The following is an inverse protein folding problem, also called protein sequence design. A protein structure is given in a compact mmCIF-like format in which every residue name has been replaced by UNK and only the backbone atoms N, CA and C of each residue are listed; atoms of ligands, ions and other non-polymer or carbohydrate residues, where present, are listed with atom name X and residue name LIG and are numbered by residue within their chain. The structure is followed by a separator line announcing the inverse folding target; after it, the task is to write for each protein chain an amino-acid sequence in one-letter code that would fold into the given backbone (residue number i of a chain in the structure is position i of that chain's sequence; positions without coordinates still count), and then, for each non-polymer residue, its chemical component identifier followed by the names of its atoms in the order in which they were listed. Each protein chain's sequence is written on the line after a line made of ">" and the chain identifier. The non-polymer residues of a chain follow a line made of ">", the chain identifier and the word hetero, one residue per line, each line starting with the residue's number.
data_IF_004297284707
#
_entry.id   IF_004297284707
#
_cell.length_a   1.000
_cell.length_b   1.000
_cell.length_c   1.000
_cell.angle_alpha   90.00
_cell.angle_beta   90.00
_cell.angle_gamma   90.00
#
_symmetry.space_group_name_H-M   'P 1'
#
loop_
_entity.id
_entity.type
_entity.pdbx_description
1 polymer ?
#
# COMPACT_ATOMS: atom_id res chain seq x y z
N UNK A 1 -13.10 55.06 -21.08
CA UNK A 1 -13.97 54.44 -20.30
C UNK A 1 -13.53 52.84 -20.08
N UNK A 2 -12.62 53.46 -18.92
CA UNK A 2 -11.96 51.92 -18.17
C UNK A 2 -13.19 51.11 -17.03
N UNK A 3 -13.45 50.13 -17.02
CA UNK A 3 -14.21 49.29 -16.16
C UNK A 3 -13.61 49.27 -14.76
N UNK A 4 -13.65 50.40 -13.90
CA UNK A 4 -13.07 50.60 -12.63
C UNK A 4 -13.91 51.88 -12.36
N UNK A 5 -15.51 51.05 -11.80
CA UNK A 5 -16.66 51.17 -11.32
C UNK A 5 -18.07 51.02 -10.54
N UNK A 6 -17.88 50.09 -9.83
CA UNK A 6 -18.91 49.16 -9.66
C UNK A 6 -18.32 48.51 -8.19
N UNK A 7 -18.03 49.26 -7.39
CA UNK A 7 -18.12 48.78 -5.54
C UNK A 7 -19.59 49.22 -5.25
N UNK A 8 -20.72 48.70 -4.76
CA UNK A 8 -22.33 48.91 -4.03
C UNK A 8 -21.90 47.83 -2.86
N UNK A 9 -22.16 49.10 -2.05
CA UNK A 9 -22.46 48.89 -0.40
C UNK A 9 -23.18 47.58 -0.59
N UNK A 10 -22.57 46.57 0.88
CA UNK A 10 -23.46 45.86 1.64
C UNK A 10 -23.19 46.67 3.24
N UNK A 11 -24.87 46.75 3.78
CA UNK A 11 -25.03 47.28 4.65
C UNK A 11 -24.41 46.13 6.23
N UNK A 12 -23.55 46.70 6.99
CA UNK A 12 -23.05 46.26 8.28
C UNK A 12 -24.08 46.45 8.95
N UNK A 13 -25.17 45.44 8.89
CA UNK A 13 -26.36 45.74 10.41
C UNK A 13 -27.10 43.69 10.44
N UNK A 14 -26.26 42.70 11.51
CA UNK A 14 -27.07 41.83 12.34
C UNK A 14 -26.14 40.71 12.66
N UNK A 15 -25.01 41.53 13.65
CA UNK A 15 -24.34 40.48 14.68
C UNK A 15 -23.96 40.87 16.19
N UNK A 16 -25.58 40.82 16.75
CA UNK A 16 -25.89 41.08 17.70
C UNK A 16 -26.63 39.74 18.08
N UNK A 17 -26.39 39.61 19.20
CA UNK A 17 -27.10 38.52 20.33
C UNK A 17 -27.84 36.92 19.37
N UNK A 18 -26.33 36.45 19.68
CA UNK A 18 -26.41 34.94 20.38
C UNK A 18 -26.10 34.52 21.36
N UNK A 19 -25.57 35.09 22.71
CA UNK A 19 -24.51 34.55 23.76
C UNK A 19 -25.12 33.38 24.64
N UNK A 20 -24.88 32.52 24.67
CA UNK A 20 -24.35 31.41 25.38
C UNK A 20 -25.27 30.44 25.70
N UNK A 21 -24.65 29.08 25.13
CA UNK A 21 -25.18 27.83 25.49
C UNK A 21 -23.60 27.03 26.11
N UNK A 22 -23.47 27.33 26.96
CA UNK A 22 -22.31 26.93 27.32
C UNK A 22 -21.86 25.28 28.02
N UNK A 23 -21.80 24.17 27.38
CA UNK A 23 -21.77 23.17 27.44
C UNK A 23 -20.56 22.87 28.51
N UNK A 24 -20.68 22.00 29.65
CA UNK A 24 -19.84 21.82 30.70
C UNK A 24 -18.55 21.07 30.04
N UNK A 25 -17.55 21.47 29.63
CA UNK A 25 -16.25 20.03 29.64
C UNK A 25 -16.14 19.57 30.64
N UNK A 26 -16.27 17.87 30.37
CA UNK A 26 -15.58 17.41 31.71
C UNK A 26 -14.67 17.33 32.14
N UNK A 27 -14.44 17.14 33.39
CA UNK A 27 -13.13 17.47 33.98
C UNK A 27 -12.49 16.01 34.12
N UNK A 28 -11.05 16.29 33.76
CA UNK A 28 -10.13 15.08 33.66
C UNK A 28 -10.26 14.68 35.33
N UNK A 29 -10.42 13.72 35.82
CA UNK A 29 -10.19 13.19 37.60
C UNK A 29 -8.29 13.09 37.34
N UNK A 30 -8.16 13.44 38.90
CA UNK A 30 -6.77 14.09 39.03
C UNK A 30 -6.00 12.52 39.54
N UNK A 31 -4.68 12.21 39.52
CA UNK A 31 -4.56 10.94 39.76
C UNK A 31 -4.60 10.24 41.33
N UNK A 32 -5.18 11.42 42.33
CA UNK A 32 -5.74 11.20 43.59
C UNK A 32 -6.93 10.64 43.92
N UNK A 33 -8.10 10.86 42.64
CA UNK A 33 -9.29 10.33 42.35
C UNK A 33 -9.54 8.46 41.93
N UNK A 34 -8.57 8.41 41.44
CA UNK A 34 -8.41 7.10 40.69
C UNK A 34 -7.79 5.89 42.19
N UNK A 35 -7.27 6.70 42.98
CA UNK A 35 -6.64 5.79 44.06
C UNK A 35 -7.60 5.50 44.87
N UNK A 36 -8.54 6.33 45.22
CA UNK A 36 -9.47 5.98 45.97
C UNK A 36 -10.44 4.85 45.68
N UNK A 37 -10.81 4.70 44.35
CA UNK A 37 -12.40 3.52 43.83
C UNK A 37 -11.42 2.17 43.69
N UNK A 38 -10.09 1.49 44.08
CA UNK A 38 -8.97 0.25 44.11
C UNK A 38 -9.00 0.51 45.35
N UNK A 39 -10.03 -0.14 46.37
CA UNK A 39 -9.58 -0.37 47.79
C UNK A 39 -8.19 -1.18 48.63
N UNK A 40 -7.66 -0.73 48.18
CA UNK A 40 -6.26 -0.68 49.66
C UNK A 40 -6.37 -0.40 50.71
N UNK A 41 -6.64 -1.25 51.77
CA UNK A 41 -6.50 -1.74 53.55
C UNK A 41 -6.06 -2.36 53.65
N UNK A 42 -5.40 -2.11 54.41
CA UNK A 42 -4.70 -3.15 55.32
C UNK A 42 -3.59 -3.83 55.45
N UNK A 43 -2.00 -2.90 55.94
CA UNK A 43 -0.89 -3.73 55.63
C UNK A 43 -0.90 -5.21 56.72
N UNK A 44 -0.60 -6.42 57.03
CA UNK A 44 -0.64 -7.38 57.52
C UNK A 44 1.07 -7.53 58.16
N UNK A 45 1.62 -8.04 59.29
CA UNK A 45 2.69 -7.22 60.33
C UNK A 45 3.49 -8.58 59.88
N UNK A 46 4.66 -8.46 59.55
CA UNK A 46 5.73 -9.29 59.78
C UNK A 46 4.87 -10.15 61.02
N UNK A 47 5.71 -11.88 60.38
CA UNK A 47 5.84 -12.77 61.34
C UNK A 47 7.03 -13.66 60.24
N UNK A 48 7.97 -13.93 60.92
CA UNK A 48 8.71 -14.54 60.54
C UNK A 48 8.77 -16.21 60.16
N UNK A 49 8.98 -16.69 58.75
CA UNK A 49 8.97 -17.85 58.29
C UNK A 49 9.33 -18.18 56.69
N UNK A 50 10.63 -18.71 56.12
CA UNK A 50 11.04 -19.02 55.22
C UNK A 50 10.84 -18.25 53.83
N UNK A 51 11.83 -18.41 52.93
CA UNK A 51 11.98 -17.56 51.66
C UNK A 51 11.00 -18.44 50.85
N UNK A 52 10.04 -17.64 49.51
CA UNK A 52 9.40 -18.62 48.94
C UNK A 52 10.00 -19.47 47.96
N UNK A 53 10.19 -20.41 48.09
CA UNK A 53 10.49 -21.29 46.65
C UNK A 53 10.68 -20.23 45.06
N UNK A 54 11.24 -20.16 44.43
CA UNK A 54 11.44 -19.93 42.98
C UNK A 54 9.83 -20.88 42.26
N UNK A 55 9.13 -19.86 41.46
CA UNK A 55 8.42 -20.34 40.75
C UNK A 55 9.17 -20.99 39.47
N UNK A 56 9.27 -22.56 39.23
CA UNK A 56 9.69 -22.86 38.10
C UNK A 56 9.31 -22.59 36.61
N UNK A 57 9.87 -22.12 35.70
CA UNK A 57 9.28 -21.92 34.41
C UNK A 57 9.29 -23.13 33.91
N UNK A 58 7.87 -23.27 32.96
CA UNK A 58 8.04 -24.41 32.82
C UNK A 58 8.83 -24.63 31.29
N UNK A 59 9.31 -25.54 30.88
CA UNK A 59 10.00 -25.47 29.98
C UNK A 59 9.22 -24.91 28.64
N UNK A 60 9.84 -24.00 27.86
CA UNK A 60 9.51 -23.45 26.56
C UNK A 60 9.44 -24.89 25.70
N UNK A 61 8.50 -25.31 25.68
CA UNK A 61 8.40 -26.03 24.19
C UNK A 61 8.43 -25.35 22.68
N UNK A 62 9.58 -25.55 22.37
CA UNK A 62 9.39 -25.09 20.85
C UNK A 62 8.69 -26.24 20.18
N UNK A 63 7.71 -25.53 19.43
CA UNK A 63 6.82 -26.08 18.71
C UNK A 63 7.88 -25.95 17.04
N UNK A 64 8.36 -27.05 16.49
CA UNK A 64 8.49 -27.43 15.73
C UNK A 64 7.47 -27.10 14.92
N UNK A 65 6.95 -26.57 13.72
CA UNK A 65 6.12 -25.94 12.57
C UNK A 65 6.71 -27.04 11.58
N UNK A 66 6.91 -28.31 11.37
CA UNK A 66 6.92 -28.63 10.25
C UNK A 66 6.20 -28.39 9.37
N UNK A 67 6.90 -27.35 8.15
CA UNK A 67 6.43 -26.71 7.43
C UNK A 67 6.23 -27.61 6.22
N UNK A 68 4.91 -28.20 5.88
CA UNK A 68 4.84 -28.69 4.67
C UNK A 68 5.21 -28.16 3.65
N UNK A 69 6.05 -28.49 2.83
CA UNK A 69 7.08 -28.10 1.03
C UNK A 69 5.71 -27.49 0.66
N UNK A 70 6.40 -26.41 0.53
CA UNK A 70 5.20 -25.17 -0.68
C UNK A 70 5.24 -25.81 -2.07
N UNK A 71 3.60 -25.87 -2.75
CA UNK A 71 3.51 -26.99 -4.06
C UNK A 71 4.60 -25.94 -4.68
N UNK A 72 5.20 -26.56 -5.56
CA UNK A 72 5.80 -26.15 -6.82
C UNK A 72 5.19 -26.21 -7.48
N UNK A 73 4.39 -25.13 -8.47
CA UNK A 73 3.61 -25.01 -9.79
C UNK A 73 4.79 -25.82 -10.81
N UNK A 74 4.43 -26.88 -11.82
CA UNK A 74 4.79 -27.03 -12.95
C UNK A 74 5.51 -26.37 -13.28
N UNK A 75 6.58 -26.68 -14.08
CA UNK A 75 7.46 -25.39 -14.98
C UNK A 75 7.37 -25.21 -15.93
N UNK A 76 6.25 -26.03 -16.77
CA UNK A 76 5.85 -25.46 -18.19
C UNK A 76 4.41 -24.25 -17.35
N UNK A 77 3.77 -23.64 -16.52
CA UNK A 77 3.89 -22.49 -15.85
C UNK A 77 4.32 -21.76 -15.25
N UNK A 78 5.75 -22.03 -15.24
CA UNK A 78 6.19 -20.84 -14.75
C UNK A 78 6.84 -20.25 -16.58
N UNK A 79 7.06 -20.97 -17.41
CA UNK A 79 7.83 -20.30 -18.88
C UNK A 79 7.24 -19.84 -19.25
N UNK A 80 5.03 -20.36 -19.03
CA UNK A 80 4.19 -19.19 -20.21
C UNK A 80 3.61 -17.84 -18.99
N UNK A 81 4.48 -17.65 -17.83
CA UNK A 81 4.32 -16.42 -17.12
C UNK A 81 5.47 -15.34 -17.74
N UNK A 82 6.88 -16.13 -17.62
CA UNK A 82 8.06 -15.52 -17.90
C UNK A 82 8.05 -14.92 -19.06
N UNK A 83 7.23 -15.87 -20.03
CA UNK A 83 8.18 -15.41 -21.56
C UNK A 83 7.53 -13.97 -22.32
N UNK A 84 7.68 -12.93 -21.86
CA UNK A 84 7.69 -11.72 -22.24
C UNK A 84 8.95 -10.89 -21.42
N UNK A 85 10.01 -11.02 -22.45
CA UNK A 85 10.85 -9.96 -21.97
C UNK A 85 10.54 -8.86 -22.57
N UNK A 86 10.23 -8.02 -21.41
CA UNK A 86 9.54 -6.90 -21.69
C UNK A 86 11.08 -5.45 -21.84
N UNK A 87 10.84 -5.65 -23.38
CA UNK A 87 11.71 -4.32 -23.56
C UNK A 87 10.40 -2.76 -24.32
N UNK A 88 9.58 -3.18 -23.15
CA UNK A 88 8.72 -1.56 -23.48
C UNK A 88 9.38 -0.62 -22.94
N UNK A 89 8.83 0.75 -23.18
CA UNK A 89 9.58 1.87 -23.25
C UNK A 89 9.85 2.06 -21.82
N UNK A 90 10.84 2.94 -21.27
CA UNK A 90 10.69 3.26 -19.56
C UNK A 90 9.97 4.10 -18.97
N UNK A 91 8.89 3.69 -18.29
CA UNK A 91 7.77 4.21 -17.67
C UNK A 91 8.09 5.23 -16.51
N UNK A 92 9.02 4.53 -15.81
CA UNK A 92 9.62 5.27 -14.35
C UNK A 92 10.90 5.41 -14.29
N UNK A 93 11.58 6.19 -14.22
CA UNK A 93 13.23 6.20 -13.63
C UNK A 93 13.10 6.84 -12.32
N UNK A 94 13.77 6.47 -11.46
CA UNK A 94 14.63 6.76 -9.81
C UNK A 94 15.57 7.10 -10.25
N UNK A 95 16.31 8.41 -10.07
CA UNK A 95 17.56 9.06 -9.81
C UNK A 95 17.74 9.46 -8.69
N UNK A 96 18.89 8.80 -7.99
CA UNK A 96 19.42 9.43 -6.65
C UNK A 96 18.68 9.25 -5.49
N UNK A 97 17.37 9.09 -5.52
CA UNK A 97 16.62 9.46 -4.98
C UNK A 97 16.47 9.28 -3.43
N UNK A 98 16.63 10.17 -2.02
CA UNK A 98 16.65 9.94 -0.95
C UNK A 98 15.54 10.66 -0.25
N UNK A 99 15.07 9.55 1.03
CA UNK A 99 13.70 10.34 1.33
C UNK A 99 14.27 10.00 2.95
N UNK A 100 14.34 11.08 3.95
CA UNK A 100 13.90 11.20 5.24
C UNK A 100 12.79 11.57 5.88
N UNK A 101 12.92 11.03 7.40
CA UNK A 101 11.57 11.63 8.01
C UNK A 101 12.06 12.39 9.54
N UNK A 102 12.03 12.86 9.39
CA UNK A 102 12.71 14.25 10.27
C UNK A 102 14.78 13.78 10.22
N UNK A 103 14.77 13.24 11.28
CA UNK A 103 16.02 12.72 11.36
C UNK A 103 16.55 10.94 11.05
N UNK A 104 15.25 10.20 10.84
CA UNK A 104 15.55 9.01 10.39
C UNK A 104 15.71 9.12 8.70
N UNK A 105 16.89 8.47 7.96
CA UNK A 105 17.11 8.00 6.52
C UNK A 105 16.34 6.68 6.29
N UNK A 106 15.30 7.21 5.75
CA UNK A 106 14.29 5.59 5.17
C UNK A 106 14.65 4.99 3.71
N UNK A 107 15.08 5.64 3.25
CA UNK A 107 15.46 5.60 1.51
C UNK A 107 17.12 6.40 1.16
N UNK A 108 17.70 5.80 0.71
CA UNK A 108 19.19 6.40 0.31
C UNK A 108 19.77 5.99 -1.09
N UNK A 109 19.50 7.40 -1.62
CA UNK A 109 20.30 7.62 -3.02
C UNK A 109 20.15 5.89 -4.04
N UNK A 110 18.33 5.79 -3.78
CA UNK A 110 17.98 4.46 -4.83
C UNK A 110 18.14 5.29 -6.52
N UNK A 111 18.56 4.52 -7.24
CA UNK A 111 18.31 4.58 -8.52
C UNK A 111 18.18 3.21 -9.08
N UNK A 112 16.88 3.27 -9.92
CA UNK A 112 15.97 2.50 -10.89
C UNK A 112 15.26 2.71 -11.99
N UNK A 113 15.20 1.86 -12.61
CA UNK A 113 13.94 1.90 -13.58
C UNK A 113 13.10 1.11 -13.80
N UNK A 114 11.93 1.02 -13.82
CA UNK A 114 11.05 0.55 -14.38
C UNK A 114 9.79 0.79 -15.89
N UNK A 115 9.82 -0.48 -16.71
CA UNK A 115 9.40 -0.18 -18.02
C UNK A 115 7.94 -0.83 -18.06
N UNK A 116 7.34 -0.85 -19.42
CA UNK A 116 5.79 -1.13 -19.19
C UNK A 116 5.97 -2.52 -19.81
N UNK A 117 5.28 -3.26 -18.87
CA UNK A 117 5.17 -5.03 -19.31
C UNK A 117 6.00 -5.49 -18.29
N UNK A 118 6.74 -4.90 -17.58
CA UNK A 118 7.67 -5.33 -16.18
C UNK A 118 6.72 -5.56 -14.59
N UNK A 119 7.17 -6.60 -14.08
CA UNK A 119 6.77 -6.42 -13.25
C UNK A 119 8.07 -6.34 -12.06
N UNK A 120 8.22 -5.18 -11.10
CA UNK A 120 9.17 -5.34 -10.47
C UNK A 120 8.53 -5.17 -8.90
N UNK A 121 8.95 -6.32 -8.37
CA UNK A 121 9.52 -6.70 -6.98
C UNK A 121 10.38 -5.94 -5.87
N UNK A 122 10.04 -5.07 -4.96
CA UNK A 122 10.52 -4.74 -3.80
C UNK A 122 10.65 -5.61 -2.78
N UNK A 123 11.69 -6.34 -2.36
CA UNK A 123 11.93 -7.07 -1.06
C UNK A 123 13.01 -6.84 -0.44
N UNK A 124 12.88 -7.36 0.79
CA UNK A 124 13.76 -7.01 1.95
C UNK A 124 12.90 -6.97 3.58
N UNK A 125 13.76 -6.48 4.39
CA UNK A 125 13.03 -6.82 5.85
C UNK A 125 12.09 -5.80 5.95
N UNK A 126 11.27 -5.99 7.20
CA UNK A 126 10.34 -4.94 7.54
C UNK A 126 10.79 -3.78 7.78
N UNK A 127 10.54 -2.17 7.25
CA UNK A 127 10.93 -0.56 8.20
C UNK A 127 12.38 -0.65 7.01
N UNK A 128 12.71 -1.51 6.07
CA UNK A 128 14.12 -1.13 5.52
C UNK A 128 13.48 -0.26 4.23
N UNK A 129 12.70 0.48 4.06
CA UNK A 129 12.11 1.89 3.22
C UNK A 129 10.96 1.30 1.63
N UNK A 130 10.69 -0.03 1.77
CA UNK A 130 10.53 -0.37 0.41
C UNK A 130 8.82 0.65 0.15
N UNK A 131 7.81 0.24 1.02
CA UNK A 131 6.38 1.08 1.40
C UNK A 131 7.58 2.81 1.09
N UNK A 132 7.80 3.12 1.55
CA UNK A 132 8.42 4.76 1.68
C UNK A 132 8.63 4.58 -0.12
N UNK A 133 9.71 4.10 -0.82
CA UNK A 133 10.05 3.94 -1.96
C UNK A 133 8.93 3.94 -2.64
N UNK A 134 7.82 2.83 -2.90
CA UNK A 134 6.81 2.57 -3.31
C UNK A 134 5.93 4.20 -3.18
N UNK A 135 5.58 4.44 -2.22
CA UNK A 135 4.72 5.89 -1.67
C UNK A 135 4.91 6.88 -2.71
N UNK A 136 6.54 7.26 -2.51
CA UNK A 136 7.35 8.37 -3.20
C UNK A 136 6.51 8.35 -4.65
N UNK A 137 6.82 7.48 -5.62
CA UNK A 137 6.35 7.46 -7.20
C UNK A 137 5.28 7.53 -7.39
N UNK A 138 4.52 8.38 -5.89
CA UNK A 138 3.08 9.15 -6.65
C UNK A 138 2.88 10.01 -5.85
N UNK A 139 4.22 10.41 -4.70
CA UNK A 139 3.88 11.35 -4.11
C UNK A 139 3.21 11.52 -2.98
N UNK A 140 3.06 10.11 -2.37
CA UNK A 140 2.11 10.06 -1.12
C UNK A 140 3.03 10.37 0.04
N UNK A 141 4.03 10.04 -0.01
CA UNK A 141 5.26 10.30 0.71
C UNK A 141 5.20 11.96 1.38
N UNK A 142 4.86 13.07 0.24
CA UNK A 142 4.54 14.40 0.80
C UNK A 142 3.60 14.51 1.76
N UNK A 143 3.13 13.70 1.90
CA UNK A 143 1.35 13.84 2.69
C UNK A 143 2.04 14.07 4.08
N UNK A 144 3.02 13.22 4.39
CA UNK A 144 3.74 13.28 5.70
C UNK A 144 4.52 14.50 6.30
N UNK A 145 4.37 15.30 7.12
CA UNK A 145 5.07 16.77 6.81
C UNK A 145 6.50 16.71 7.52
N UNK A 146 6.94 15.88 7.63
CA UNK A 146 8.44 15.24 8.43
C UNK A 146 9.41 14.79 7.25
N UNK A 147 8.47 14.85 6.06
CA UNK A 147 9.08 14.16 5.17
C UNK A 147 9.91 14.91 3.94
N UNK A 148 11.02 15.13 4.09
CA UNK A 148 12.16 15.57 3.04
C UNK A 148 12.92 14.58 1.87
N UNK A 149 12.81 14.86 0.57
CA UNK A 149 13.20 14.27 -0.43
C UNK A 149 14.25 15.35 -1.11
N UNK A 150 14.74 13.97 -1.77
CA UNK A 150 16.13 14.58 -2.70
C UNK A 150 16.01 13.49 -3.71
N UNK A 151 16.52 14.40 -5.22
CA UNK A 151 16.61 13.38 -6.13
C UNK A 151 15.32 13.81 -7.40
N UNK A 152 15.22 12.44 -7.98
CA UNK A 152 14.11 12.38 -9.04
C UNK A 152 13.41 11.59 -9.90
N UNK A 153 12.17 11.68 -9.47
CA UNK A 153 11.52 10.81 -10.36
C UNK A 153 10.96 11.25 -11.78
N UNK A 154 11.03 10.41 -12.93
CA UNK A 154 11.04 10.66 -14.13
C UNK A 154 9.99 9.67 -14.33
N UNK A 155 8.38 10.08 -14.69
CA UNK A 155 7.39 9.17 -15.48
C UNK A 155 7.32 9.64 -16.90
N UNK A 156 7.87 8.83 -17.77
CA UNK A 156 8.33 9.02 -19.29
C UNK A 156 8.85 9.96 -19.94
N UNK A 157 10.05 10.14 -18.55
CA UNK A 157 11.05 11.20 -18.77
C UNK A 157 10.82 12.58 -17.96
N UNK A 158 9.68 13.04 -17.92
CA UNK A 158 8.77 14.27 -17.26
C UNK A 158 8.77 14.29 -15.47
N UNK A 159 9.61 14.98 -15.16
CA UNK A 159 9.47 14.82 -13.44
C UNK A 159 8.23 15.14 -12.88
N UNK A 160 7.72 13.95 -11.87
CA UNK A 160 6.50 13.81 -11.48
C UNK A 160 6.49 15.11 -10.43
N UNK A 161 6.72 15.75 -10.43
CA UNK A 161 6.83 17.44 -9.34
C UNK A 161 6.69 18.66 -9.98
N UNK A 162 6.79 18.10 -11.58
CA UNK A 162 6.59 19.40 -12.31
C UNK A 162 4.67 18.91 -12.92
N UNK A 163 4.12 17.60 -12.35
CA UNK A 163 3.09 17.01 -13.20
C UNK A 163 1.98 17.77 -11.44
N UNK A 164 0.80 18.18 -11.70
CA UNK A 164 -0.03 18.43 -11.21
C UNK A 164 -0.81 16.66 -10.38
N UNK A 165 -0.75 16.64 -9.31
CA UNK A 165 -0.86 15.79 -8.05
C UNK A 165 -2.02 14.84 -8.54
N UNK A 166 -3.24 15.56 -8.99
CA UNK A 166 -4.20 14.99 -10.04
C UNK A 166 -4.20 14.30 -10.89
N UNK A 167 -3.14 14.75 -11.93
CA UNK A 167 -2.47 14.08 -13.14
C UNK A 167 -1.89 13.05 -12.67
N UNK A 168 -0.98 13.36 -11.93
CA UNK A 168 0.04 11.83 -11.38
C UNK A 168 -0.47 10.60 -11.07
N UNK A 169 -1.46 11.12 -10.32
CA UNK A 169 -2.36 10.22 -9.41
C UNK A 169 -3.44 9.03 -10.69
N UNK A 170 -3.75 9.97 -10.92
CA UNK A 170 -4.45 9.24 -12.50
C UNK A 170 -3.63 8.10 -13.28
N UNK A 171 -2.55 8.34 -13.80
CA UNK A 171 -1.42 7.78 -14.28
C UNK A 171 -0.64 6.64 -13.44
N UNK A 172 -0.63 7.32 -12.26
CA UNK A 172 0.77 6.08 -11.08
C UNK A 172 -0.68 5.50 -10.08
N UNK A 173 -1.32 4.89 -10.46
CA UNK A 173 -2.65 4.13 -9.24
C UNK A 173 -1.69 3.25 -7.85
N UNK A 174 -2.58 3.44 -6.80
CA UNK A 174 -1.82 2.85 -5.89
C UNK A 174 -3.11 1.82 -5.76
N UNK A 175 -2.01 0.57 -5.04
CA UNK A 175 -3.38 -0.89 -4.07
C UNK A 175 -2.66 -0.30 -2.88
N UNK A 176 -3.28 -0.52 -1.83
CA UNK A 176 -2.97 -0.73 0.21
C UNK A 176 -2.73 -2.16 0.37
N UNK A 177 -1.85 -1.98 1.40
CA UNK A 177 -1.47 -3.45 2.23
C UNK A 177 -3.04 -4.23 2.77
N UNK A 178 -4.19 -3.26 3.26
CA UNK A 178 -4.91 -3.32 3.79
C UNK A 178 -6.16 -3.27 2.50
N UNK A 179 -6.75 -3.67 2.52
CA UNK A 179 -8.16 -3.45 1.20
C UNK A 179 -9.04 -2.27 2.17
N UNK A 180 -9.28 -1.35 1.48
CA UNK A 180 -9.50 -0.67 1.62
C UNK A 180 -11.02 0.63 1.09
N UNK A 181 -12.13 -0.62 0.59
CA UNK A 181 -13.54 -0.12 0.16
C UNK A 181 -14.10 1.08 0.58
N UNK A 182 -14.17 2.00 -0.30
CA UNK A 182 -15.38 2.87 0.35
C UNK A 182 -16.85 2.54 1.05
N UNK A 183 -17.15 2.78 2.22
CA UNK A 183 -18.49 2.96 2.46
C UNK A 183 -19.70 3.00 1.10
N UNK A 184 -19.76 2.67 0.36
CA UNK A 184 -21.06 2.87 -0.62
C UNK A 184 -20.83 1.36 -1.89
N UNK A 185 -21.63 1.32 -2.60
CA UNK A 185 -21.53 0.40 -3.41
C UNK A 185 -20.56 -0.61 -4.25
N UNK A 186 -20.23 -1.33 -4.64
CA UNK A 186 -19.68 -2.00 -5.34
C UNK A 186 -19.12 -1.15 -6.72
N UNK A 187 -20.26 -0.91 -7.24
CA UNK A 187 -20.67 0.19 -8.41
C UNK A 187 -19.71 1.17 -8.24
N UNK A 188 -20.22 2.32 -7.34
CA UNK A 188 -19.62 3.54 -6.99
C UNK A 188 -18.29 3.70 -6.53
N UNK A 189 -17.83 2.18 -5.86
CA UNK A 189 -16.28 2.38 -5.64
C UNK A 189 -15.00 2.49 -6.73
N UNK A 190 -16.07 1.33 -7.73
CA UNK A 190 -15.35 1.48 -8.82
C UNK A 190 -15.61 2.72 -10.20
N UNK A 191 -16.40 3.45 -9.73
CA UNK A 191 -17.17 4.77 -10.54
C UNK A 191 -16.44 5.88 -10.10
N UNK A 192 -16.12 6.14 -9.07
CA UNK A 192 -15.44 6.94 -8.09
C UNK A 192 -14.46 7.70 -8.77
N UNK A 193 -13.01 7.15 -9.23
CA UNK A 193 -11.99 7.44 -10.01
C UNK A 193 -12.50 8.13 -11.43
N UNK A 194 -13.44 7.50 -11.75
CA UNK A 194 -14.11 7.88 -13.05
C UNK A 194 -15.03 9.04 -13.17
N UNK A 195 -15.69 9.31 -12.00
CA UNK A 195 -16.54 11.12 -11.59
C UNK A 195 -15.39 11.84 -11.85
N UNK A 196 -13.91 11.49 -10.33
CA UNK A 196 -13.23 12.34 -10.13
C UNK A 196 -12.69 13.10 -11.54
N UNK A 197 -12.14 12.21 -12.28
CA UNK A 197 -11.14 12.85 -13.53
C UNK A 197 -12.04 12.99 -14.57
N UNK A 198 -13.25 13.38 -14.37
CA UNK A 198 -14.64 14.19 -15.34
C UNK A 198 -14.85 15.15 -15.17
N UNK A 199 -15.00 16.61 -16.28
CA UNK A 199 -15.22 17.77 -16.03
C UNK A 199 -16.69 18.05 -15.40
N UNK A 200 -17.78 16.86 -16.27
CA UNK A 200 -18.94 16.85 -16.06
C UNK A 200 -19.13 15.36 -15.45
N UNK A 201 -20.12 15.84 -14.45
CA UNK A 201 -20.67 14.15 -14.07
C UNK A 201 -21.62 13.57 -14.80
N UNK A 202 -20.37 12.13 -15.27
CA UNK A 202 -21.23 11.33 -16.01
C UNK A 202 -22.05 10.78 -15.63
N UNK A 203 -23.10 10.22 -16.08
CA UNK A 203 -24.22 9.27 -15.67
C UNK A 203 -23.94 7.61 -15.44
N UNK A 204 -24.52 7.55 -14.76
CA UNK A 204 -24.60 5.88 -14.39
C UNK A 204 -24.61 4.56 -15.70
N UNK A 205 -25.17 4.79 -16.37
CA UNK A 205 -25.24 4.40 -17.85
C UNK A 205 -23.85 4.45 -18.74
N UNK A 206 -23.10 5.83 -18.13
CA UNK A 206 -22.01 6.10 -19.42
C UNK A 206 -20.76 5.35 -18.47
N UNK A 207 -21.19 5.44 -16.94
CA UNK A 207 -19.93 4.48 -16.48
C UNK A 207 -20.02 2.51 -16.16
N UNK A 208 -21.63 2.25 -16.46
CA UNK A 208 -21.54 0.91 -16.04
C UNK A 208 -20.39 0.55 -17.15
N UNK A 209 -20.30 0.58 -18.76
CA UNK A 209 -19.44 -0.29 -19.62
C UNK A 209 -17.97 -0.32 -18.67
N UNK A 210 -17.48 1.08 -18.40
CA UNK A 210 -15.99 1.13 -18.29
C UNK A 210 -16.25 0.21 -16.29
N UNK A 211 -17.35 0.52 -15.74
CA UNK A 211 -17.02 -0.33 -14.18
C UNK A 211 -16.96 -1.80 -14.22
N UNK A 212 -17.63 -1.81 -15.65
CA UNK A 212 -18.00 -3.73 -15.60
C UNK A 212 -16.34 -4.06 -16.58
N UNK A 213 -15.93 -3.64 -17.04
CA UNK A 213 -14.43 -3.70 -17.51
C UNK A 213 -13.46 -3.93 -16.62
N UNK A 214 -13.57 -2.83 -15.95
CA UNK A 214 -12.75 -2.92 -14.64
C UNK A 214 -12.66 -4.18 -13.78
N UNK A 215 -14.24 -4.74 -13.42
CA UNK A 215 -14.50 -5.40 -12.65
C UNK A 215 -14.40 -7.04 -13.37
N UNK A 216 -14.11 -6.85 -14.65
CA UNK A 216 -13.96 -8.00 -15.46
C UNK A 216 -12.38 -8.00 -14.93
N UNK A 217 -11.69 -7.02 -15.44
CA UNK A 217 -10.16 -6.91 -15.24
C UNK A 217 -9.31 -7.73 -14.09
N UNK A 218 -10.25 -7.07 -12.99
CA UNK A 218 -9.55 -7.87 -11.81
C UNK A 218 -10.30 -9.21 -11.07
N UNK A 219 -10.64 -10.01 -11.86
CA UNK A 219 -11.31 -10.98 -11.88
C UNK A 219 -12.75 -11.27 -10.77
N UNK A 220 -13.49 -10.21 -10.76
CA UNK A 220 -14.24 -9.79 -9.86
C UNK A 220 -15.52 -10.10 -10.33
N UNK A 221 -16.24 -9.47 -11.91
CA UNK A 221 -17.25 -9.60 -12.42
C UNK A 221 -17.76 -10.60 -12.10
N UNK A 222 -17.40 -11.89 -12.23
CA UNK A 222 -18.30 -12.92 -12.15
C UNK A 222 -19.09 -13.93 -11.06
N UNK A 223 -18.28 -13.14 -9.59
CA UNK A 223 -19.21 -13.23 -8.09
C UNK A 223 -19.88 -11.76 -7.76
N UNK A 224 -19.86 -11.13 -8.70
CA UNK A 224 -20.95 -9.99 -8.30
C UNK A 224 -21.37 -8.80 -9.46
N UNK A 225 -21.23 -9.45 -10.44
CA UNK A 225 -21.82 -8.85 -11.54
C UNK A 225 -23.35 -8.72 -11.60
N UNK A 226 -24.27 -10.10 -10.89
CA UNK A 226 -25.58 -9.57 -10.51
C UNK A 226 -26.03 -8.45 -9.64
N UNK A 227 -25.22 -7.87 -8.74
CA UNK A 227 -25.67 -7.16 -7.59
C UNK A 227 -24.51 -5.88 -7.55
N UNK A 228 -24.47 -4.95 -8.29
CA UNK A 228 -23.56 -3.77 -8.32
C UNK A 228 -23.70 -2.46 -7.01
N UNK A 229 -25.07 -2.74 -6.83
CA UNK A 229 -25.01 -1.92 -5.89
C UNK A 229 -25.09 -2.54 -4.41
N UNK A 230 -24.88 -3.94 -4.16
CA UNK A 230 -24.77 -4.15 -3.24
C UNK A 230 -23.41 -2.97 -2.54
N UNK A 231 -23.83 -3.20 -0.86
CA UNK A 231 -22.40 -2.31 -0.35
C UNK A 231 -21.34 -3.17 -0.03
N UNK A 232 -20.11 -2.69 -0.57
CA UNK A 232 -19.00 -3.48 -0.80
C UNK A 232 -18.18 -3.48 0.42
N UNK A 233 -18.38 -3.26 1.77
CA UNK A 233 -17.92 -3.63 2.74
C UNK A 233 -18.73 -5.00 3.50
N UNK A 234 -19.07 -5.43 2.40
CA UNK A 234 -20.27 -7.04 2.74
C UNK A 234 -19.04 -7.93 1.68
N UNK A 235 -18.15 -7.87 1.23
CA UNK A 235 -17.17 -8.35 0.26
C UNK A 235 -16.62 -9.12 1.35
N UNK A 236 -16.27 -10.50 0.83
CA UNK A 236 -14.84 -11.06 1.28
C UNK A 236 -13.88 -10.26 1.18
N UNK A 237 -12.70 -11.01 2.42
CA UNK A 237 -11.16 -10.30 2.60
C UNK A 237 -10.79 -10.25 1.18
N UNK A 238 -10.51 -11.24 0.23
CA UNK A 238 -10.07 -11.20 -1.40
C UNK A 238 -11.21 -10.59 -2.04
N UNK A 239 -12.18 -10.59 -1.89
CA UNK A 239 -13.28 -10.00 -3.15
C UNK A 239 -12.63 -8.12 -3.06
N UNK A 240 -12.87 -7.65 -1.69
CA UNK A 240 -12.44 -6.11 -1.11
C UNK A 240 -11.15 -6.22 -1.92
N UNK A 241 -10.04 -6.70 -1.58
CA UNK A 241 -9.05 -6.34 -2.77
C UNK A 241 -8.89 -6.28 -4.32
N UNK A 242 -9.90 -7.25 -4.85
CA UNK A 242 -9.67 -7.39 -5.63
C UNK A 242 -10.90 -5.91 -6.34
N UNK A 243 -12.00 -5.91 -5.78
CA UNK A 243 -12.74 -4.39 -5.85
C UNK A 243 -11.88 -3.08 -5.58
N UNK A 244 -10.94 -3.05 -5.28
CA UNK A 244 -9.88 -2.04 -4.67
C UNK A 244 -8.79 -2.04 -6.01
N UNK A 245 -8.47 -3.09 -6.55
CA UNK A 245 -7.59 -3.06 -7.40
C UNK A 245 -8.58 -2.87 -8.89
N UNK A 246 -9.72 -2.93 -9.13
CA UNK A 246 -10.56 -2.60 -10.09
C UNK A 246 -10.29 -1.32 -9.83
N UNK A 247 -10.91 -0.48 -8.92
CA UNK A 247 -11.25 0.88 -8.40
C UNK A 247 -9.63 1.36 -9.04
N UNK A 248 -8.23 1.07 -8.72
CA UNK A 248 -7.34 1.90 -9.10
C UNK A 248 -6.93 1.18 -10.67
N UNK A 249 -7.47 0.30 -11.33
CA UNK A 249 -7.50 0.14 -12.91
C UNK A 249 -8.02 0.80 -13.53
N UNK A 250 -9.58 1.43 -12.65
CA UNK A 250 -10.82 1.62 -13.86
C UNK A 250 -10.27 3.39 -14.72
N UNK A 251 -9.51 4.11 -14.19
CA UNK A 251 -8.77 5.08 -14.94
C UNK A 251 -7.93 4.94 -15.64
N UNK A 252 -7.47 3.95 -16.23
CA UNK A 252 -6.39 3.16 -16.92
C UNK A 252 -4.91 4.08 -16.68
N UNK A 253 -4.57 3.47 -15.97
CA UNK A 253 -3.43 4.07 -15.56
C UNK A 253 -2.18 3.38 -16.34
N UNK A 254 -1.08 4.36 -16.36
CA UNK A 254 0.34 3.34 -16.96
C UNK A 254 1.14 2.76 -15.81
N UNK A 255 0.70 3.06 -14.27
CA UNK A 255 1.47 2.45 -13.96
C UNK A 255 0.92 1.72 -12.13
N UNK A 256 0.89 0.87 -12.15
CA UNK A 256 0.48 0.03 -10.63
C UNK A 256 1.40 -0.31 -9.92
N UNK A 257 1.07 0.76 -8.19
CA UNK A 257 1.76 0.48 -7.53
C UNK A 257 0.72 -0.21 -6.05
N UNK A 258 1.63 -1.65 -5.90
CA UNK A 258 1.10 -2.48 -4.77
C UNK A 258 1.40 -2.97 -3.66
N UNK A 259 1.32 -2.39 -2.45
CA UNK A 259 1.74 -2.50 -1.54
C UNK A 259 1.39 -3.74 -0.44
N UNK A 260 2.35 -5.12 -0.23
CA UNK A 260 1.78 -6.28 -0.02
C UNK A 260 0.48 -6.99 -0.41
N UNK A 261 -0.12 -6.84 -1.38
CA UNK A 261 -1.14 -7.05 -1.82
C UNK A 261 -1.79 -8.48 -1.42
N UNK A 262 -1.27 -9.19 -0.86
CA UNK A 262 -1.54 -10.61 -0.38
C UNK A 262 -1.67 -10.93 0.75
N UNK A 263 -0.66 -10.18 1.42
CA UNK A 263 -0.10 -10.48 3.10
C UNK A 263 -1.48 -10.82 4.11
N UNK A 264 -2.85 -10.28 4.01
CA UNK A 264 -3.80 -10.94 4.69
C UNK A 264 -4.25 -11.57 4.17
N UNK A 265 -4.62 -12.27 3.10
CA UNK A 265 -5.43 -13.11 2.22
C UNK A 265 -4.79 -15.01 1.90
N UNK A 266 -5.96 -15.69 1.55
CA UNK A 266 -6.21 -17.04 1.86
C UNK A 266 -5.24 -17.53 0.93
N UNK A 267 -4.68 -18.89 0.79
CA UNK A 267 -3.82 -18.98 -0.67
C UNK A 267 -4.40 -19.13 -1.80
N UNK A 268 -5.68 -18.81 -2.04
CA UNK A 268 -6.69 -19.07 -3.16
C UNK A 268 -6.80 -18.09 -3.66
N UNK A 269 -7.00 -16.73 -3.01
CA UNK A 269 -7.40 -15.27 -3.11
C UNK A 269 -5.80 -14.65 -3.76
N UNK A 270 -4.84 -15.19 -2.88
CA UNK A 270 -3.31 -14.69 -3.59
C UNK A 270 -3.18 -15.79 -4.72
N UNK A 271 -3.19 -16.57 -4.74
CA UNK A 271 -3.07 -17.54 -6.37
C UNK A 271 -4.03 -16.27 -7.38
N UNK A 272 -5.39 -15.67 -7.10
CA UNK A 272 -6.13 -15.06 -7.78
C UNK A 272 -5.51 -13.52 -8.06
N UNK A 273 -4.64 -12.85 -7.67
CA UNK A 273 -4.41 -11.98 -7.11
C UNK A 273 -2.84 -12.11 -7.90
N UNK A 274 -2.39 -12.95 -8.10
CA UNK A 274 -0.89 -13.29 -8.54
C UNK A 274 -1.38 -13.36 -9.99
N UNK A 275 -2.15 -14.39 -10.57
CA UNK A 275 -2.99 -14.19 -12.13
C UNK A 275 -2.82 -13.26 -12.56
N UNK A 276 -3.80 -12.26 -11.84
CA UNK A 276 -4.38 -10.94 -12.44
C UNK A 276 -2.96 -9.75 -12.22
N UNK A 277 -2.25 -10.24 -11.35
CA UNK A 277 -0.81 -8.96 -12.07
C UNK A 277 -0.35 -9.70 -13.00
N UNK A 278 0.10 -10.98 -12.84
CA UNK A 278 0.10 -11.45 -14.97
C UNK A 278 -0.26 -10.85 -15.78
N UNK A 279 -1.50 -10.58 -16.05
CA UNK A 279 -2.91 -10.13 -16.74
C UNK A 279 -2.66 -8.98 -17.14
N UNK A 280 -2.67 -8.03 -15.71
CA UNK A 280 -2.08 -6.30 -15.88
C UNK A 280 -1.07 -6.15 -16.17
N UNK A 281 -0.30 -6.65 -16.39
CA UNK A 281 1.56 -5.95 -17.24
C UNK A 281 1.28 -6.01 -18.17
N UNK A 282 0.58 -6.74 -18.71
CA UNK A 282 0.76 -6.58 -20.30
C UNK A 282 0.39 -5.40 -21.29
N UNK A 283 -0.12 -4.36 -20.16
CA UNK A 283 -1.12 -3.22 -20.73
C UNK A 283 -0.12 -1.89 -19.63
N UNK A 284 0.35 -2.67 -19.00
CA UNK A 284 1.07 -1.36 -17.84
C UNK A 284 2.16 -1.95 -17.05
N UNK A 285 2.82 -0.80 -16.23
CA UNK A 285 4.10 -1.29 -15.41
C UNK A 285 3.68 -2.05 -14.02
N UNK A 286 4.05 -2.68 -13.62
CA UNK A 286 3.36 -3.29 -12.30
C UNK A 286 4.64 -3.12 -10.92
N UNK A 287 4.45 -2.18 -10.11
CA UNK A 287 5.34 -2.25 -8.53
C UNK A 287 4.91 -2.72 -7.46
N UNK A 288 5.42 -4.34 -7.07
CA UNK A 288 4.96 -4.96 -5.95
C UNK A 288 6.09 -4.66 -5.00
N UNK A 289 5.08 -4.11 -3.73
CA UNK A 289 5.91 -4.62 -2.02
C UNK A 289 5.44 -5.86 -2.17
N UNK A 290 6.43 -6.88 -1.16
CA UNK A 290 6.18 -8.13 -0.36
C UNK A 290 7.26 -8.71 0.02
N UNK A 291 6.91 -9.09 1.18
CA UNK A 291 7.74 -9.95 1.81
C UNK A 291 7.91 -11.64 2.15
N UNK A 292 7.23 -11.50 1.08
CA UNK A 292 6.90 -13.31 0.53
C UNK A 292 7.77 -13.36 -0.47
N UNK A 293 9.35 -13.68 -0.66
CA UNK A 293 10.28 -14.31 -1.32
C UNK A 293 9.37 -15.29 -2.44
N UNK A 294 8.88 -16.19 -2.00
CA UNK A 294 8.46 -17.48 -3.49
C UNK A 294 7.32 -16.73 -4.58
N UNK A 295 6.04 -15.64 -3.20
CA UNK A 295 6.00 -14.77 -4.47
C UNK A 295 6.65 -13.54 -5.32
N UNK A 296 7.56 -13.06 -5.24
CA UNK A 296 7.80 -12.26 -5.81
C UNK A 296 8.95 -13.36 -6.87
N UNK A 297 9.24 -13.90 -6.53
CA UNK A 297 9.88 -15.26 -7.03
C UNK A 297 8.84 -15.75 -8.35
N UNK A 298 7.80 -15.73 -8.03
CA UNK A 298 7.02 -16.42 -9.07
C UNK A 298 6.24 -15.46 -10.08
N UNK A 299 6.05 -14.05 -9.83
CA UNK A 299 5.33 -13.17 -10.18
C UNK A 299 6.20 -11.91 -10.66
N UNK A 300 7.60 -12.14 -10.61
CA UNK A 300 8.47 -10.50 -10.59
C UNK A 300 9.57 -11.00 -11.69
N UNK A 301 9.42 -9.52 -12.87
CA UNK A 301 10.83 -10.13 -13.87
C UNK A 301 12.48 -9.27 -13.31
N UNK A 302 11.61 -8.06 -12.66
CA UNK A 302 12.83 -7.32 -11.70
C UNK A 302 12.65 -7.62 -10.49
N UNK A 303 13.94 -7.79 -9.43
CA UNK A 303 13.85 -7.53 -8.20
C UNK A 303 14.77 -6.45 -7.59
N UNK A 304 14.25 -5.45 -6.52
CA UNK A 304 14.89 -4.54 -5.84
C UNK A 304 15.13 -5.47 -4.76
N UNK A 305 16.16 -5.74 -4.07
CA UNK A 305 16.72 -6.17 -2.90
C UNK A 305 16.61 -4.55 -1.60
N UNK A 306 16.10 -4.40 -1.04
CA UNK A 306 16.68 -2.87 0.10
C UNK A 306 17.32 -3.89 1.12
N UNK A 307 17.96 -2.98 1.77
CA UNK A 307 18.02 -3.02 3.86
C UNK A 307 18.96 -1.63 3.84
N UNK A 308 17.95 -1.26 5.15
CA UNK A 308 18.43 -0.40 5.86
C UNK A 308 18.41 1.23 4.98
N UNK A 309 16.94 1.12 4.49
CA UNK A 309 17.33 2.52 3.53
C UNK A 309 18.00 2.46 1.94
N UNK A 310 19.07 1.50 1.90
CA UNK A 310 20.02 1.55 0.75
C UNK A 310 19.60 0.40 0.14
N UNK A 311 19.51 0.59 -1.35
CA UNK A 311 19.17 -0.43 -2.88
C UNK A 311 20.65 -1.13 -2.78
N UNK A 312 20.94 -2.43 -2.42
CA UNK A 312 21.89 -3.68 -2.25
C UNK A 312 21.87 -4.32 -3.15
N UNK A 313 20.65 -4.74 -4.29
CA UNK A 313 20.68 -5.04 -5.53
C UNK A 313 19.85 -5.06 -6.19
N UNK A 314 19.81 -4.84 -7.46
CA UNK A 314 19.10 -4.23 -8.72
C UNK A 314 19.10 -5.45 -9.90
N UNK A 315 18.39 -6.34 -9.94
CA UNK A 315 18.86 -7.42 -11.50
C UNK A 315 17.30 -7.55 -11.43
N UNK A 316 17.62 -8.89 -12.81
CA UNK A 316 16.51 -10.25 -13.17
C UNK A 316 16.09 -10.98 -11.90
N UNK A 317 14.85 -11.48 -11.93
CA UNK A 317 14.64 -12.28 -10.76
C UNK A 317 15.41 -13.37 -10.45
N UNK A 318 15.92 -14.22 -11.52
CA UNK A 318 16.92 -15.43 -11.64
C UNK A 318 18.38 -14.82 -11.25
N UNK A 319 18.93 -13.84 -11.64
CA UNK A 319 20.01 -12.91 -11.05
C UNK A 319 20.16 -12.80 -9.18
N UNK A 320 18.85 -12.18 -8.87
CA UNK A 320 19.06 -11.56 -7.59
C UNK A 320 18.42 -13.25 -6.69
N UNK A 321 17.63 -14.10 -7.32
CA UNK A 321 17.71 -15.30 -6.39
C UNK A 321 18.34 -16.58 -6.25
N UNK A 322 18.60 -16.68 -7.83
CA UNK A 322 19.72 -18.27 -7.99
C UNK A 322 21.08 -17.62 -7.67
N UNK A 323 21.53 -16.17 -8.47
CA UNK A 323 22.67 -16.07 -8.75
C UNK A 323 22.79 -14.44 -7.83
N UNK A 324 22.87 -14.01 -6.76
CA UNK A 324 23.15 -13.26 -5.94
C UNK A 324 24.37 -12.67 -5.69
N UNK A 325 24.59 -11.18 -5.98
CA UNK A 325 25.86 -11.03 -6.13
C UNK A 325 26.46 -10.42 -4.86
N UNK A 326 25.37 -9.77 -3.95
CA UNK A 326 25.83 -9.35 -3.08
C UNK A 326 25.73 -10.50 -1.47
N UNK A 327 26.43 -10.48 -0.79
CA UNK A 327 25.86 -11.59 0.37
C UNK A 327 25.23 -11.47 1.06
N UNK A 328 24.60 -10.27 1.47
CA UNK A 328 23.40 -10.00 2.25
C UNK A 328 22.50 -10.39 1.56
N UNK A 329 22.01 -10.26 0.27
CA UNK A 329 21.25 -10.66 -0.81
C UNK A 329 20.93 -12.36 -0.70
N UNK A 330 22.13 -12.62 -0.82
CA UNK A 330 22.22 -14.04 -0.77
C UNK A 330 21.90 -14.67 0.83
N UNK A 331 22.35 -14.18 1.68
CA UNK A 331 21.66 -14.43 3.39
C UNK A 331 19.94 -14.60 3.34
N UNK A 332 19.80 -13.31 2.83
CA UNK A 332 18.25 -12.90 2.95
C UNK A 332 17.35 -13.94 2.27
N UNK A 333 17.77 -14.04 0.87
CA UNK A 333 17.01 -15.10 -0.11
C UNK A 333 17.14 -16.30 0.37
N UNK A 334 17.82 -16.92 1.37
CA UNK A 334 18.13 -17.77 1.99
C UNK A 334 17.69 -18.25 3.11
N UNK A 335 16.85 -17.21 3.65
CA UNK A 335 16.46 -17.15 4.93
C UNK A 335 17.28 -17.15 6.19
N UNK A 336 18.74 -16.72 6.12
CA UNK A 336 19.54 -17.08 6.81
C UNK A 336 19.73 -15.54 7.68
N UNK A 337 18.68 -14.55 7.30
CA UNK A 337 18.61 -13.42 8.66
C UNK A 337 18.42 -13.17 9.03
N UNK A 338 18.76 -13.21 10.68
CA UNK A 338 18.34 -13.27 11.83
C UNK A 338 19.15 -12.19 12.64
#
# INVERSE_FOLDING_TARGET
>A
MTPEEMLLDVPQQAISDREDERHPRPRLASADDVAREVGLGATPQHDGTQPPSQPTVPPVRTIVVDRAPVPVLPTQQRESIRAVSSTGPERIRIEDVSIDYGLKKAVKSVSLSIHKGEVLALIGPSGCGKTTLLRTLNRLTELTPSAARSGRVLLDGEDIHEMPDTTLRSRVAMVFQQPNPFPMSIFDNVAFALREQSRKKPRKRELEPLVVDALKRAGLYEEVGDDLDRPALRLSGGQQQRLCIARAIAPRPEVLLMDEPCSALDPISTATIEKLIGELRRDLAVVVVTHNLAQAHRIADKVAFMYLGDLVEYGSTSEVFDEPRATRTRDYVRGAFG
#
